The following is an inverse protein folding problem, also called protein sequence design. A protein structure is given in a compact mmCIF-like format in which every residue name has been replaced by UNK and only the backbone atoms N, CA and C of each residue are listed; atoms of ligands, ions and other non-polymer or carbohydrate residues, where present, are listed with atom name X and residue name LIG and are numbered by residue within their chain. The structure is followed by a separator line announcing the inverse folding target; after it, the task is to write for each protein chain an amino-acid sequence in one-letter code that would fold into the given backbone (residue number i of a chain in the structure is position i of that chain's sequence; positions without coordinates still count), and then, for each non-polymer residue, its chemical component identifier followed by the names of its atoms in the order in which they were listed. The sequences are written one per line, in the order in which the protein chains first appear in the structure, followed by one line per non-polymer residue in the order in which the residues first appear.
data_IF_426999483280
#
_entry.id   IF_426999483280
#
_cell.length_a   1.000
_cell.length_b   1.000
_cell.length_c   1.000
_cell.angle_alpha   90.00
_cell.angle_beta   90.00
_cell.angle_gamma   90.00
#
_symmetry.space_group_name_H-M   'P 1'
#
loop_
_entity.id
_entity.type
_entity.pdbx_description
1 polymer ?
#
# COMPACT_ATOMS: atom_id res chain seq x y z
N UNK A 1 -16.66 -19.56 -8.39
CA UNK A 1 -17.19 -18.35 -7.89
C UNK A 1 -16.26 -17.46 -8.69
N UNK A 2 -16.77 -16.86 -9.50
CA UNK A 2 -16.49 -15.91 -10.74
C UNK A 2 -15.45 -14.92 -10.24
N UNK A 3 -16.09 -14.39 -9.12
CA UNK A 3 -15.64 -12.96 -8.22
C UNK A 3 -14.31 -13.18 -7.90
N UNK A 4 -13.98 -14.79 -7.53
CA UNK A 4 -12.59 -15.34 -6.95
C UNK A 4 -11.56 -15.08 -8.56
N UNK A 5 -12.20 -15.41 -9.11
CA UNK A 5 -11.47 -15.36 -10.49
C UNK A 5 -11.11 -13.99 -11.18
N UNK A 6 -11.89 -13.31 -11.37
CA UNK A 6 -11.57 -12.39 -11.79
C UNK A 6 -10.69 -11.36 -10.60
N UNK A 7 -10.96 -11.26 -9.48
CA UNK A 7 -9.72 -10.82 -8.54
C UNK A 7 -8.38 -11.28 -8.77
N UNK A 8 -8.38 -12.67 -8.74
CA UNK A 8 -7.04 -13.14 -9.06
C UNK A 8 -6.48 -12.87 -10.24
N UNK A 9 -7.47 -13.02 -11.46
CA UNK A 9 -6.61 -12.89 -12.72
C UNK A 9 -6.19 -11.31 -12.99
N UNK A 10 -6.66 -10.40 -12.16
CA UNK A 10 -6.87 -9.07 -12.17
C UNK A 10 -5.71 -8.62 -10.82
N UNK A 11 -5.46 -9.19 -10.16
CA UNK A 11 -4.29 -9.02 -8.88
C UNK A 11 -4.84 -8.59 -8.15
N UNK A 12 -6.26 -8.08 -8.36
CA UNK A 12 -7.24 -7.33 -7.26
C UNK A 12 -6.74 -7.57 -5.39
N UNK A 13 -6.34 -7.01 -4.55
CA UNK A 13 -6.61 -7.11 -3.29
C UNK A 13 -7.02 -6.08 -2.20
N UNK A 14 -7.58 -6.50 -1.44
CA UNK A 14 -8.67 -5.42 -0.38
C UNK A 14 -7.70 -3.84 -0.32
N UNK A 15 -8.33 -2.73 -0.39
CA UNK A 15 -8.26 -1.52 -0.64
C UNK A 15 -6.98 -1.55 -1.89
N UNK A 16 -7.17 -1.65 -2.95
CA UNK A 16 -5.99 -2.17 -3.80
C UNK A 16 -5.92 -0.28 -4.26
N UNK A 17 -4.78 -0.03 -4.12
CA UNK A 17 -4.18 1.75 -4.63
C UNK A 17 -4.66 2.45 -5.96
N UNK A 18 -4.51 1.85 -6.49
CA UNK A 18 -5.15 2.08 -8.06
C UNK A 18 -6.37 2.68 -7.69
N UNK A 19 -7.25 1.53 -7.31
CA UNK A 19 -8.74 0.89 -7.57
C UNK A 19 -9.51 1.67 -5.84
N UNK A 20 -8.99 2.20 -5.51
CA UNK A 20 -9.16 2.77 -4.22
C UNK A 20 -9.80 4.53 -4.07
N UNK A 21 -10.22 5.33 -3.28
CA UNK A 21 -10.48 6.64 -2.96
C UNK A 21 -9.08 7.13 -2.49
N UNK A 22 -8.49 8.12 -2.71
CA UNK A 22 -7.48 9.04 -1.77
C UNK A 22 -7.71 9.16 -0.58
N UNK A 23 -8.99 9.27 -0.04
CA UNK A 23 -9.86 9.25 1.24
C UNK A 23 -9.36 8.52 2.23
N UNK A 24 -9.46 6.91 1.46
CA UNK A 24 -9.82 5.77 2.21
C UNK A 24 -8.20 5.28 2.57
N UNK A 25 -7.68 5.71 1.28
CA UNK A 25 -6.09 5.15 1.52
C UNK A 25 -5.44 6.05 2.81
N UNK A 26 -5.24 7.14 2.70
CA UNK A 26 -5.01 8.11 3.67
C UNK A 26 -5.67 7.64 5.30
N UNK A 27 -6.56 6.67 5.43
CA UNK A 27 -7.34 6.26 6.61
C UNK A 27 -6.53 4.84 6.87
N UNK A 28 -6.53 4.41 6.03
CA UNK A 28 -6.34 2.72 5.98
C UNK A 28 -4.77 2.35 5.51
N UNK A 29 -4.28 1.61 6.89
CA UNK A 29 -2.44 1.57 6.92
C UNK A 29 -2.48 0.33 5.96
N UNK A 30 -3.41 -0.74 5.44
CA UNK A 30 -3.60 -2.04 4.62
C UNK A 30 -3.13 -2.11 3.39
N UNK A 31 -3.25 -1.04 2.63
CA UNK A 31 -2.32 -1.36 1.53
C UNK A 31 -0.99 -1.19 1.54
N UNK A 32 -0.58 -0.20 2.77
CA UNK A 32 1.02 -0.09 3.16
C UNK A 32 1.96 -1.12 4.11
N UNK A 33 0.94 -2.21 4.51
CA UNK A 33 1.79 -2.99 5.42
C UNK A 33 3.00 -3.50 4.84
N UNK A 34 3.53 -3.62 5.65
CA UNK A 34 5.19 -4.33 4.78
C UNK A 34 5.83 -5.09 6.00
N UNK A 35 6.38 -6.00 5.56
CA UNK A 35 7.30 -6.94 6.27
C UNK A 35 8.90 -6.20 7.14
N UNK A 36 9.10 -5.64 8.00
CA UNK A 36 10.03 -5.06 8.57
C UNK A 36 11.06 -5.78 9.79
N UNK A 37 11.86 -6.55 9.54
CA UNK A 37 12.62 -7.29 11.03
C UNK A 37 11.85 -8.45 11.43
N UNK A 38 11.12 -9.00 10.21
CA UNK A 38 9.78 -10.00 10.69
C UNK A 38 8.89 -9.78 11.79
N UNK A 39 8.15 -7.76 11.32
CA UNK A 39 7.04 -7.74 11.77
C UNK A 39 6.72 -6.79 10.76
N UNK A 40 4.96 -6.88 10.61
CA UNK A 40 4.21 -6.50 9.92
C UNK A 40 3.60 -5.03 10.37
N UNK A 41 4.45 -3.79 9.45
CA UNK A 41 4.63 -2.47 10.18
C UNK A 41 4.04 -1.51 8.76
N UNK A 42 2.92 -0.42 9.49
CA UNK A 42 2.75 0.33 8.22
C UNK A 42 4.04 1.29 7.49
N UNK A 43 4.22 0.90 6.45
CA UNK A 43 5.82 1.65 5.70
C UNK A 43 5.53 3.27 5.77
N UNK A 44 4.53 3.87 5.75
CA UNK A 44 4.71 5.27 6.27
C UNK A 44 4.54 5.88 7.37
N UNK A 45 4.94 4.80 8.40
CA UNK A 45 4.99 5.56 10.02
C UNK A 45 6.52 5.11 10.52
N UNK A 46 7.42 4.19 9.65
CA UNK A 46 8.84 3.92 9.00
C UNK A 46 9.82 5.27 9.47
N UNK A 47 11.01 5.11 10.17
CA UNK A 47 11.86 6.00 9.60
C UNK A 47 12.24 6.85 8.33
N UNK A 48 12.64 8.20 7.97
CA UNK A 48 12.56 8.97 6.65
C UNK A 48 13.38 8.22 5.14
N UNK A 49 14.43 7.50 5.95
CA UNK A 49 14.96 7.16 5.35
C UNK A 49 14.61 6.30 4.60
N UNK A 50 14.18 5.19 5.54
CA UNK A 50 13.20 4.08 4.95
C UNK A 50 11.85 4.55 4.21
N UNK A 51 11.11 5.16 4.63
CA UNK A 51 10.29 5.63 3.29
C UNK A 51 10.62 6.21 2.22
N UNK A 52 11.63 6.68 2.06
CA UNK A 52 12.33 7.25 1.04
C UNK A 52 12.82 5.98 0.02
N UNK A 53 13.06 5.01 0.65
CA UNK A 53 13.67 3.72 -0.10
C UNK A 53 12.15 3.11 -0.67
N UNK A 54 11.19 3.05 0.01
CA UNK A 54 9.90 2.75 0.39
C UNK A 54 9.22 2.93 -1.35
N UNK A 55 8.93 4.22 -1.20
CA UNK A 55 8.95 5.11 -1.97
C UNK A 55 9.62 5.14 -3.29
N UNK A 56 11.07 5.05 -3.44
CA UNK A 56 11.95 4.05 -4.59
C UNK A 56 11.40 3.10 -5.38
N UNK A 57 10.93 2.50 -4.50
CA UNK A 57 10.14 0.77 -4.44
C UNK A 57 8.88 0.68 -4.71
N UNK A 58 8.45 2.20 -5.17
CA UNK A 58 6.54 2.22 -4.87
C UNK A 58 5.90 1.48 -4.08
N UNK A 59 6.10 1.13 -3.05
CA UNK A 59 5.33 0.27 -1.79
C UNK A 59 4.67 1.62 -1.00
N UNK A 60 4.97 2.65 -0.78
CA UNK A 60 4.15 3.24 -0.74
C UNK A 60 4.10 4.74 -1.77
N UNK A 61 3.00 5.62 -1.79
CA UNK A 61 3.07 7.07 -2.98
C UNK A 61 3.80 7.35 -2.49
N UNK A 62 4.35 8.81 -3.45
CA UNK A 62 5.04 9.80 -3.45
C UNK A 62 3.86 10.61 -2.55
N UNK A 63 4.23 11.25 -1.30
CA UNK A 63 3.43 12.20 -1.17
C UNK A 63 3.97 13.39 -2.12
N UNK A 64 3.21 13.82 -2.90
CA UNK A 64 3.21 15.30 -3.72
C UNK A 64 2.22 16.32 -2.63
N UNK A 65 3.38 17.01 -1.94
CA UNK A 65 2.43 18.50 -1.70
C UNK A 65 1.68 19.48 -2.42
N UNK A 66 0.26 18.70 -2.42
CA UNK A 66 -0.21 20.09 -2.87
C UNK A 66 -0.02 21.43 -2.50
#
# INVERSE_FOLDING_TARGET
NKAKQIRDSLKLYQIHPEFSRRKLLANSPVPWLVESNGLIVDARTLPADVQAEARRKRLIPDLDPE
#
